data_IF_358524921371
#
_entry.id   IF_358524921371
#
_cell.length_a   1.000
_cell.length_b   1.000
_cell.length_c   1.000
_cell.angle_alpha   90.00
_cell.angle_beta   90.00
_cell.angle_gamma   90.00
#
_symmetry.space_group_name_H-M   'P 1'
#
loop_
_entity.id
_entity.type
_entity.pdbx_description
1 polymer ?
#
# COMPACT_ATOMS: atom_id res chain seq x y z
N UNK A 1 -6.14 -4.26 -5.80
CA UNK A 1 -6.51 -5.78 -5.78
C UNK A 1 -5.40 -6.51 -6.55
N UNK A 2 -6.10 -6.71 -8.34
CA UNK A 2 -5.18 -7.62 -8.82
C UNK A 2 -3.80 -6.92 -9.24
N UNK A 3 -3.11 -6.40 -9.14
CA UNK A 3 -2.22 -6.23 -9.58
C UNK A 3 -1.50 -6.24 -8.68
N UNK A 4 -1.65 -6.22 -7.28
CA UNK A 4 -0.67 -6.44 -6.16
C UNK A 4 -0.75 -7.99 -5.77
N UNK A 5 -2.05 -8.88 -6.41
CA UNK A 5 -1.79 -10.33 -5.86
C UNK A 5 -0.71 -10.67 -7.11
N UNK A 6 -0.63 -10.14 -8.30
CA UNK A 6 0.14 -10.43 -9.54
C UNK A 6 1.87 -10.29 -9.25
N UNK A 7 1.68 -8.70 -8.41
CA UNK A 7 2.99 -8.68 -7.73
C UNK A 7 3.28 -9.67 -6.66
N UNK A 8 3.02 -10.41 -6.24
CA UNK A 8 2.88 -11.53 -4.89
C UNK A 8 3.37 -12.48 -5.67
N UNK A 9 2.30 -13.00 -6.38
CA UNK A 9 3.18 -14.52 -7.22
C UNK A 9 4.16 -14.28 -7.91
N UNK A 10 4.50 -13.14 -8.69
CA UNK A 10 6.03 -12.97 -9.22
C UNK A 10 6.77 -12.48 -8.31
N UNK A 11 6.41 -12.20 -6.94
CA UNK A 11 7.73 -11.96 -5.63
C UNK A 11 7.84 -13.04 -5.02
N UNK A 12 6.92 -14.60 -5.30
CA UNK A 12 7.32 -15.44 -4.69
C UNK A 12 7.94 -16.59 -5.45
N UNK A 13 7.34 -16.20 -7.24
CA UNK A 13 8.34 -16.54 -8.36
C UNK A 13 9.91 -16.57 -8.36
N UNK A 14 9.98 -15.54 -8.02
CA UNK A 14 11.73 -14.71 -8.12
C UNK A 14 12.05 -15.13 -6.91
N UNK A 15 11.58 -15.83 -5.98
CA UNK A 15 12.31 -15.53 -4.23
C UNK A 15 12.53 -14.67 -3.36
N UNK A 16 11.27 -13.82 -4.10
CA UNK A 16 12.01 -11.98 -3.18
C UNK A 16 11.08 -11.64 -2.42
N UNK A 17 11.22 -12.31 -1.07
CA UNK A 17 10.62 -11.98 0.56
C UNK A 17 10.16 -10.16 0.55
N UNK A 18 11.19 -9.62 0.34
CA UNK A 18 11.20 -7.71 0.39
C UNK A 18 9.98 -7.36 -0.05
N UNK A 19 9.87 -7.95 -1.67
CA UNK A 19 8.66 -7.63 -2.68
C UNK A 19 7.38 -7.92 -1.88
N UNK A 20 7.66 -9.52 -1.66
CA UNK A 20 6.36 -10.09 -0.70
C UNK A 20 5.80 -9.84 0.39
N UNK A 21 6.83 -8.99 1.63
CA UNK A 21 6.36 -8.69 2.82
C UNK A 21 5.49 -7.14 2.08
N UNK A 22 6.63 -6.33 1.62
CA UNK A 22 6.03 -5.20 1.19
C UNK A 22 4.63 -5.01 0.60
N UNK A 23 4.27 -5.86 -0.50
CA UNK A 23 2.99 -6.21 -1.32
C UNK A 23 1.87 -6.48 -0.19
N UNK A 24 2.29 -7.45 0.35
CA UNK A 24 1.55 -7.95 1.46
C UNK A 24 0.80 -6.63 2.69
N UNK A 25 2.00 -6.00 3.14
CA UNK A 25 1.49 -4.74 3.88
C UNK A 25 0.54 -3.87 3.35
N UNK A 26 1.17 -3.21 1.59
CA UNK A 26 0.14 -2.40 1.36
C UNK A 26 -1.28 -2.98 0.63
N UNK A 27 -1.63 -4.54 0.76
CA UNK A 27 -2.33 -4.79 0.30
C UNK A 27 -3.28 -5.21 1.47
N UNK A 28 -3.19 -5.41 2.92
CA UNK A 28 -3.76 -5.47 4.07
C UNK A 28 -4.47 -4.79 4.60
N UNK A 29 -4.02 -2.81 4.67
CA UNK A 29 -5.31 -2.09 4.81
C UNK A 29 -6.55 -2.36 3.73
N UNK A 30 -6.45 -2.44 2.49
CA UNK A 30 -7.67 -2.79 1.60
C UNK A 30 -8.46 -3.91 1.98
N UNK A 31 -7.56 -5.13 2.38
CA UNK A 31 -8.67 -6.53 2.54
C UNK A 31 -9.11 -6.21 4.14
N UNK A 32 -8.70 -5.26 5.52
CA UNK A 32 -9.45 -4.96 6.24
C UNK A 32 -10.66 -4.24 5.91
N UNK A 33 -10.52 -3.23 5.16
CA UNK A 33 -11.46 -2.04 4.41
C UNK A 33 -12.50 -3.15 3.85
N UNK A 34 -12.10 -3.98 2.75
CA UNK A 34 -13.32 -4.78 2.87
C UNK A 34 -14.16 -5.67 3.24
N UNK A 35 -13.11 -6.34 3.63
CA UNK A 35 -13.81 -7.09 5.54
C UNK A 35 -15.16 -6.17 6.21
N UNK A 36 -14.53 -4.76 5.97
CA UNK A 36 -15.68 -4.04 7.33
C UNK A 36 -16.62 -3.06 6.66
N UNK A 37 -16.32 -2.59 5.29
CA UNK A 37 -17.29 -2.19 4.65
C UNK A 37 -17.71 -2.77 3.44
N UNK A 38 -17.19 -3.49 2.83
CA UNK A 38 -17.75 -4.89 1.68
C UNK A 38 -18.47 -5.45 2.17
N UNK A 39 -18.23 -5.98 3.35
CA UNK A 39 -19.37 -7.15 4.11
C UNK A 39 -20.53 -6.29 4.71
N UNK A 40 -20.31 -4.80 4.71
CA UNK A 40 -21.82 -3.97 5.19
C UNK A 40 -21.79 -4.36 6.70
N UNK A 41 -20.65 -4.20 7.71
CA UNK A 41 -20.60 -4.59 8.70
C UNK A 41 -20.90 -2.79 9.14
N UNK A 42 -20.06 -2.18 8.21
CA UNK A 42 -20.52 -0.77 8.74
C UNK A 42 -21.17 -0.09 7.10
N UNK A 43 -22.08 0.93 7.21
CA UNK A 43 -22.47 1.21 6.00
C UNK A 43 -21.71 2.50 5.83
N UNK A 44 -21.37 2.39 4.11
CA UNK A 44 -20.60 4.03 4.08
C UNK A 44 -21.62 4.96 3.32
N UNK A 45 -23.24 4.69 3.79
CA UNK A 45 -23.69 6.11 3.27
C UNK A 45 -24.34 6.48 4.60
N UNK A 46 -24.30 8.25 4.95
CA UNK A 46 -24.88 8.72 6.16
C UNK A 46 -26.05 9.63 5.66
N UNK A 47 -27.39 9.75 6.30
CA UNK A 47 -28.40 10.28 6.35
C UNK A 47 -27.87 11.66 6.59
N UNK A 48 -28.91 12.56 6.77
CA UNK A 48 -28.55 14.00 7.66
C UNK A 48 -28.94 13.97 8.55
N UNK A 49 -29.34 12.81 9.67
CA UNK A 49 -29.62 12.83 11.49
C UNK A 49 -28.48 12.13 11.85
N UNK A 50 -27.79 11.41 11.56
CA UNK A 50 -26.57 10.82 11.72
C UNK A 50 -25.93 10.96 11.16
N UNK A 51 -25.55 11.81 10.86
CA UNK A 51 -23.76 12.32 9.46
C UNK A 51 -22.81 12.65 10.60
N UNK A 52 -22.94 13.15 11.41
CA UNK A 52 -21.61 13.26 12.32
C UNK A 52 -21.11 11.98 12.97
N UNK A 53 -22.23 10.92 13.78
CA UNK A 53 -21.72 10.09 13.90
C UNK A 53 -21.49 8.82 13.04
N UNK A 54 -22.77 8.66 11.97
CA UNK A 54 -21.53 7.69 10.76
C UNK A 54 -20.32 8.59 9.70
N UNK A 55 -20.03 9.51 9.82
CA UNK A 55 -19.11 9.73 9.35
C UNK A 55 -17.40 9.23 10.30
N UNK A 56 -17.58 9.96 11.40
CA UNK A 56 -16.78 10.04 12.17
C UNK A 56 -16.71 8.18 12.56
N UNK A 57 -17.41 7.04 12.53
CA UNK A 57 -17.19 6.10 12.75
C UNK A 57 -16.28 5.71 10.86
N UNK A 58 -17.01 6.16 10.37
CA UNK A 58 -16.23 5.58 8.82
C UNK A 58 -14.53 6.43 8.69
N UNK A 59 -14.49 7.32 8.65
CA UNK A 59 -12.95 7.89 9.23
C UNK A 59 -12.28 7.33 10.24
N UNK A 60 -13.31 7.35 11.58
CA UNK A 60 -12.30 6.70 12.50
C UNK A 60 -11.89 5.22 12.17
N UNK A 61 -12.18 4.41 11.29
CA UNK A 61 -12.11 3.10 11.26
C UNK A 61 -11.07 3.12 10.00
N UNK A 62 -11.11 4.34 9.26
CA UNK A 62 -9.91 4.14 8.03
C UNK A 62 -8.66 4.50 9.12
N UNK A 63 -8.86 5.80 10.04
CA UNK A 63 -7.68 6.57 11.07
C UNK A 63 -7.13 4.87 11.42
N UNK A 64 -7.79 4.23 12.54
CA UNK A 64 -7.72 2.95 13.16
C UNK A 64 -6.42 2.18 12.35
N UNK A 65 -7.05 1.64 11.00
CA UNK A 65 -6.90 0.61 9.98
C UNK A 65 -5.10 1.36 9.73
N UNK A 66 -5.32 2.34 9.55
CA UNK A 66 -4.24 3.56 8.68
C UNK A 66 -2.82 3.61 9.62
N UNK A 67 -2.93 3.89 11.36
CA UNK A 67 -2.14 3.49 12.69
C UNK A 67 -2.01 2.20 12.16
N UNK A 68 -2.46 0.89 12.54
CA UNK A 68 -2.23 -0.47 12.71
C UNK A 68 -1.14 -0.68 11.38
N UNK A 69 -1.13 -0.12 10.11
CA UNK A 69 -0.10 -0.75 8.93
C UNK A 69 0.67 -0.07 9.23
N UNK A 70 0.77 1.24 9.96
CA UNK A 70 1.93 2.07 9.94
C UNK A 70 2.91 1.50 10.58
N UNK A 71 2.90 0.80 11.75
CA UNK A 71 3.69 0.30 12.67
C UNK A 71 4.56 -1.15 11.77
N UNK A 72 3.59 -2.01 11.19
CA UNK A 72 4.56 -2.97 10.39
C UNK A 72 5.36 -2.80 9.48
N UNK A 73 4.61 -1.45 8.40
CA UNK A 73 5.29 -0.97 7.54
C UNK A 73 6.79 -0.34 8.12
N UNK A 74 6.87 0.79 9.16
CA UNK A 74 8.18 1.49 10.02
C UNK A 74 9.08 0.09 10.31
N UNK A 75 8.69 -1.08 10.86
CA UNK A 75 9.29 -2.36 11.03
C UNK A 75 9.31 -3.31 10.45
N UNK A 76 9.49 -2.94 8.85
CA UNK A 76 8.94 -4.13 8.02
C UNK A 76 10.57 -5.20 7.92
N UNK A 77 11.30 -4.99 8.41
CA UNK A 77 12.95 -5.48 8.28
C UNK A 77 12.78 -6.17 9.52
N UNK A 78 12.73 -5.82 10.44
CA UNK A 78 13.01 -6.51 11.35
C UNK A 78 11.57 -7.51 11.89
N UNK A 79 10.38 -7.56 11.34
CA UNK A 79 9.42 -8.77 11.57
C UNK A 79 9.99 -9.49 9.79
N UNK A 80 9.96 -8.88 9.01
CA UNK A 80 10.46 -10.36 8.12
C UNK A 80 11.55 -10.71 8.13
N UNK A 81 12.89 -10.66 9.47
CA UNK A 81 13.63 -11.26 9.51
C UNK A 81 13.35 -12.22 10.91
N UNK A 82 12.24 -12.09 11.58
CA UNK A 82 11.95 -12.50 12.69
C UNK A 82 10.95 -13.86 12.37
N UNK A 83 10.30 -13.44 11.20
CA UNK A 83 9.46 -14.34 10.48
C UNK A 83 9.99 -15.33 9.31
N UNK A 84 10.88 -15.08 8.72
CA UNK A 84 11.86 -15.35 7.65
C UNK A 84 13.28 -15.65 7.54
N UNK A 85 14.02 -16.23 9.23
CA UNK A 85 15.33 -15.87 9.24
C UNK A 85 16.32 -16.53 8.04
N UNK A 86 15.81 -17.58 7.52
CA UNK A 86 17.20 -18.05 6.14
C UNK A 86 16.48 -17.37 5.35
N UNK A 87 15.60 -16.11 4.82
CA UNK A 87 15.44 -15.41 3.78
C UNK A 87 16.71 -13.94 3.93
N UNK A 88 16.83 -13.88 2.67
CA UNK A 88 17.82 -12.45 2.46
C UNK A 88 16.87 -11.43 2.90
N UNK A 89 16.86 -10.61 3.89
CA UNK A 89 15.97 -9.58 4.16
C UNK A 89 16.60 -8.27 4.07
N UNK A 90 16.63 -7.46 3.34
CA UNK A 90 17.54 -6.08 2.91
C UNK A 90 16.20 -5.02 3.37
N UNK A 91 17.16 -3.63 3.68
CA UNK A 91 16.10 -2.35 3.58
C UNK A 91 16.46 -2.38 2.11
N UNK A 92 15.28 -1.86 2.04
CA UNK A 92 14.85 -0.88 0.32
C UNK A 92 14.09 0.50 1.09
N UNK A 93 14.56 1.06 -0.51
CA UNK A 93 13.64 2.87 -0.57
C UNK A 93 12.67 2.61 -0.54
N UNK A 94 11.60 1.80 -0.30
CA UNK A 94 10.36 1.56 0.18
C UNK A 94 10.28 1.55 1.52
N UNK A 95 11.03 1.26 2.43
CA UNK A 95 11.06 1.37 3.85
C UNK A 95 10.92 2.61 4.77
N UNK A 96 11.94 3.30 3.82
CA UNK A 96 11.86 5.36 3.71
C UNK A 96 10.50 5.65 3.49
N UNK A 97 9.89 5.38 2.33
CA UNK A 97 8.81 6.19 1.89
C UNK A 97 7.42 5.48 1.92
N UNK A 98 7.21 4.31 1.98
CA UNK A 98 5.79 3.49 2.44
C UNK A 98 5.70 4.34 3.90
N UNK A 99 5.96 4.21 4.85
CA UNK A 99 5.99 5.27 5.85
C UNK A 99 5.36 6.41 5.84
N UNK A 100 6.11 6.95 4.82
CA UNK A 100 6.17 8.52 4.74
C UNK A 100 4.31 8.62 3.99
N UNK A 101 4.02 8.11 3.16
CA UNK A 101 2.82 7.84 2.31
C UNK A 101 1.81 7.14 2.99
N UNK A 102 1.89 6.72 3.99
CA UNK A 102 0.68 5.98 5.20
C UNK A 102 0.78 7.47 5.96
N UNK A 103 1.76 8.07 6.46
CA UNK A 103 1.37 9.13 7.38
C UNK A 103 1.00 10.23 6.77
N UNK A 104 1.10 10.18 5.41
CA UNK A 104 0.11 11.30 4.80
C UNK A 104 -1.18 11.33 4.88
N UNK A 105 -1.70 9.54 4.52
CA UNK A 105 -3.21 8.76 4.69
C UNK A 105 -3.65 9.45 6.23
N UNK A 106 -2.88 8.92 7.24
CA UNK A 106 -3.02 9.00 8.30
C UNK A 106 -3.55 10.93 8.38
N UNK A 107 -3.04 11.87 8.61
CA UNK A 107 -3.13 13.01 8.25
C UNK A 107 -4.47 13.61 7.54
N UNK A 108 -4.50 13.05 6.67
CA UNK A 108 -6.04 13.63 6.21
C UNK A 108 -6.68 13.01 6.26
N UNK A 109 -6.99 11.48 6.85
CA UNK A 109 -7.93 10.87 7.86
C UNK A 109 -8.48 11.94 9.17
N UNK A 110 -7.47 12.35 9.54
CA UNK A 110 -7.74 12.63 11.03
C UNK A 110 -8.28 14.23 10.52
N UNK A 111 -7.74 14.98 9.90
CA UNK A 111 -7.93 15.97 9.42
C UNK A 111 -9.42 15.71 8.71
N UNK A 112 -9.85 14.99 8.59
CA UNK A 112 -11.27 14.71 7.60
C UNK A 112 -12.38 14.47 9.01
N UNK A 113 -11.80 13.68 10.31
CA UNK A 113 -11.85 14.00 11.14
C UNK A 113 -13.03 14.86 11.92
N UNK A 114 -11.70 16.03 12.10
CA UNK A 114 -11.73 17.56 12.61
C UNK A 114 -13.17 18.19 11.70
N UNK A 115 -12.97 17.93 10.26
CA UNK A 115 -14.00 18.93 9.57
C UNK A 115 -15.23 18.34 9.37
N UNK A 116 -15.47 16.97 9.98
CA UNK A 116 -16.80 16.26 9.84
C UNK A 116 -17.13 16.44 11.08
N UNK A 117 -16.20 16.78 12.74
CA UNK A 117 -17.17 17.06 13.80
C UNK A 117 -17.56 18.81 13.59
N UNK A 118 -16.53 19.96 12.99
CA UNK A 118 -17.15 21.21 12.92
C UNK A 118 -18.20 21.55 11.57
N UNK A 119 -18.52 20.80 10.57
CA UNK A 119 -19.49 20.65 9.64
C UNK A 119 -21.13 20.43 10.58
N UNK A 120 -20.90 19.06 11.08
CA UNK A 120 -21.97 18.46 11.48
C UNK A 120 -22.16 18.82 12.81
N UNK A 121 -21.56 19.09 13.95
CA UNK A 121 -21.89 19.17 15.72
C UNK A 121 -21.53 20.69 15.91
N UNK A 122 -21.04 21.31 14.83
CA UNK A 122 -20.74 22.90 14.71
C UNK A 122 -21.56 24.01 13.87
N UNK A 123 -21.90 23.42 12.70
CA UNK A 123 -22.87 23.95 11.67
C UNK A 123 -21.46 24.77 10.59
N UNK A 124 -20.62 24.74 10.43
CA UNK A 124 -19.35 25.63 9.51
C UNK A 124 -19.50 24.46 8.28
N UNK A 125 -19.82 25.45 6.69
CA UNK A 125 -19.38 25.27 5.92
C UNK A 125 -18.07 25.20 5.72
N UNK A 126 -17.41 23.70 5.48
CA UNK A 126 -15.89 23.42 4.83
C UNK A 126 -16.29 22.03 4.82
N UNK A 127 -15.50 21.55 4.06
CA UNK A 127 -15.81 20.38 2.66
C UNK A 127 -14.45 19.86 2.28
N UNK A 128 -13.10 20.65 2.57
CA UNK A 128 -12.01 20.60 2.00
C UNK A 128 -11.49 19.19 1.81
N UNK A 129 -11.11 18.60 3.63
CA UNK A 129 -10.88 17.19 3.38
C UNK A 129 -12.03 16.34 3.12
N UNK A 130 -13.13 16.33 3.20
CA UNK A 130 -14.71 15.04 2.50
C UNK A 130 -13.97 15.28 1.45
N UNK A 131 -14.10 16.27 0.32
CA UNK A 131 -13.95 16.27 -1.02
C UNK A 131 -12.31 15.53 -1.55
N UNK A 132 -11.62 16.15 -0.71
CA UNK A 132 -10.10 15.56 -1.03
C UNK A 132 -9.69 14.21 -0.44
N UNK A 133 -10.51 13.81 0.13
CA UNK A 133 -10.72 12.11 0.70
C UNK A 133 -10.43 11.14 -0.22
N UNK A 134 -11.17 10.80 -1.08
CA UNK A 134 -10.95 9.87 -2.22
C UNK A 134 -9.79 10.31 -2.62
N UNK A 135 -9.26 11.08 -3.23
CA UNK A 135 -8.30 11.71 -4.23
C UNK A 135 -7.08 11.18 -3.72
N UNK A 136 -6.66 11.71 -2.33
CA UNK A 136 -5.75 11.18 -1.08
C UNK A 136 -5.80 9.73 -1.47
N UNK A 137 -6.85 9.09 -1.15
CA UNK A 137 -6.69 7.24 -1.18
C UNK A 137 -6.33 6.69 -2.70
N UNK A 138 -6.62 7.51 -3.84
CA UNK A 138 -5.99 7.26 -4.60
C UNK A 138 -4.44 7.13 -5.09
N UNK A 139 -4.32 8.57 -4.66
CA UNK A 139 -2.59 8.80 -4.68
C UNK A 139 -1.91 8.05 -4.02
N UNK A 140 -2.29 8.11 -2.66
CA UNK A 140 -1.68 6.66 -1.85
C UNK A 140 -1.38 5.24 -2.50
N UNK A 141 -2.49 4.63 -3.15
CA UNK A 141 -2.32 3.15 -3.64
C UNK A 141 -1.42 3.53 -4.97
N UNK A 142 -1.66 4.76 -5.80
CA UNK A 142 -0.78 5.31 -6.64
C UNK A 142 0.99 5.19 -6.44
N UNK A 143 1.24 5.82 -5.35
CA UNK A 143 2.50 5.90 -4.64
C UNK A 143 2.96 4.71 -4.57
N UNK A 144 2.01 4.03 -3.64
CA UNK A 144 2.90 2.54 -3.11
C UNK A 144 2.86 1.31 -4.23
N UNK A 145 1.92 1.72 -5.25
CA UNK A 145 2.41 0.75 -6.47
C UNK A 145 3.37 0.88 -7.64
N UNK A 146 3.29 2.38 -7.78
CA UNK A 146 4.80 2.94 -8.10
C UNK A 146 6.25 2.71 -7.46
N UNK A 147 6.22 2.96 -6.53
CA UNK A 147 7.25 1.74 -5.61
C UNK A 147 7.52 0.53 -5.88
N UNK A 148 6.20 0.04 -5.79
CA UNK A 148 6.63 -1.79 -5.55
C UNK A 148 6.98 -2.17 -7.47
N UNK A 149 6.55 -0.91 -7.85
CA UNK A 149 7.30 -1.74 -9.61
C UNK A 149 8.02 -1.57 -9.97
N UNK A 150 8.93 -0.63 -9.20
CA UNK A 150 10.53 -0.18 -9.49
C UNK A 150 10.88 -1.02 -8.57
N UNK A 151 10.59 -1.57 -7.62
CA UNK A 151 11.35 -2.61 -6.46
C UNK A 151 11.52 -3.72 -7.97
N UNK A 152 10.00 -4.49 -8.28
CA UNK A 152 9.63 -5.30 -8.89
C UNK A 152 10.91 -5.55 -10.36
N UNK A 153 10.81 -4.10 -10.87
CA UNK A 153 12.00 -4.14 -11.94
C UNK A 153 13.02 -4.03 -11.46
N UNK A 154 13.13 -3.36 -10.43
CA UNK A 154 14.81 -3.83 -10.56
C UNK A 154 15.17 -5.74 -9.37
N UNK A 155 14.44 -6.15 -9.38
CA UNK A 155 15.02 -8.07 -8.40
C UNK A 155 14.39 -8.62 -9.59
N UNK A 156 13.71 -8.22 -10.89
CA UNK A 156 13.39 -9.13 -11.82
C UNK A 156 14.47 -8.89 -12.49
N UNK A 157 15.42 -8.05 -13.03
CA UNK A 157 16.65 -7.39 -13.57
C UNK A 157 17.60 -8.34 -13.40
N UNK A 158 17.99 -7.95 -11.22
CA UNK A 158 19.04 -8.92 -10.32
C UNK A 158 18.89 -10.53 -10.73
N UNK A 159 17.35 -10.77 -10.75
CA UNK A 159 17.06 -12.51 -11.01
C UNK A 159 17.49 -13.01 -11.83
N UNK A 160 17.17 -12.45 -13.12
CA UNK A 160 17.10 -13.22 -14.21
C UNK A 160 18.61 -13.18 -15.07
N UNK A 161 19.25 -11.88 -15.13
CA UNK A 161 20.23 -11.28 -15.36
C UNK A 161 19.79 -9.93 -16.81
N UNK A 162 20.73 -9.38 -17.47
CA UNK A 162 20.77 -9.30 -18.89
C UNK A 162 21.13 -10.30 -19.53
N UNK A 163 20.67 -11.04 -19.85
CA UNK A 163 20.39 -12.24 -21.01
C UNK A 163 19.66 -11.24 -22.06
N UNK A 164 19.95 -10.54 -22.93
CA UNK A 164 19.87 -10.19 -23.98
C UNK A 164 18.54 -11.22 -24.41
N UNK A 165 17.46 -11.01 -25.76
CA UNK A 165 16.73 -12.24 -25.94
C UNK A 165 17.84 -13.30 -26.47
N UNK A 166 17.73 -14.61 -26.18
CA UNK A 166 18.88 -15.54 -27.05
C UNK A 166 18.72 -15.62 -28.46
N UNK A 167 17.44 -14.73 -29.29
CA UNK A 167 16.93 -15.26 -30.19
C UNK A 167 18.37 -14.16 -31.43
N UNK A 168 19.14 -13.80 -30.54
CA UNK A 168 20.29 -12.91 -31.14
C UNK A 168 21.69 -13.93 -31.06
N UNK A 169 21.62 -14.44 -30.03
CA UNK A 169 22.99 -15.19 -29.85
C UNK A 169 23.38 -16.06 -30.55
N UNK A 170 22.39 -16.79 -30.90
CA UNK A 170 22.75 -17.75 -32.25
C UNK A 170 23.67 -16.99 -33.30
N UNK A 171 25.01 -17.09 -33.44
CA UNK A 171 25.54 -15.99 -34.90
C UNK A 171 27.06 -16.23 -34.43
N UNK A 172 27.91 -16.63 -33.70
CA UNK A 172 29.20 -16.07 -33.71
C UNK A 172 29.91 -17.26 -33.14
N UNK A 173 29.80 -18.10 -33.94
CA UNK A 173 30.89 -19.40 -34.10
C UNK A 173 32.30 -19.27 -33.72
N UNK A 174 32.88 -19.10 -32.48
CA UNK A 174 34.16 -18.30 -32.56
C UNK A 174 34.71 -19.74 -33.56
N UNK A 175 35.73 -19.80 -34.59
CA UNK A 175 36.24 -20.95 -34.95
C UNK A 175 37.71 -20.84 -34.56
N UNK A 176 38.01 -22.30 -33.27
CA UNK A 176 39.53 -22.51 -33.29
C UNK A 176 40.28 -22.19 -34.36
N UNK A 177 42.06 -21.34 -33.75
CA UNK A 177 42.89 -21.53 -34.75
C UNK A 177 43.79 -20.69 -33.40
#
# INVERSE_FOLDING_TARGET
MAFGLLVLFLSFRIEEVNIATIVTLTLLPTLIEFLIFGLGLVNLSSSHGDRLVQNSIIYGIHFAIDLFILVPLTYRVELSKKLFPIAKVKYTFADSMLPWVQIIAIVMTFSALIENYFRNAKGYDITFFFYSYSIVGYLKYSFAFGIITVLLGMAYKEYYGFKTPTLLSKGIKRSNK
#
